data_IF_116224798876
#
_entry.id   IF_116224798876
#
_cell.length_a   1.000
_cell.length_b   1.000
_cell.length_c   1.000
_cell.angle_alpha   90.00
_cell.angle_beta   90.00
_cell.angle_gamma   90.00
#
_symmetry.space_group_name_H-M   'P 1'
#
loop_
_entity.id
_entity.type
_entity.pdbx_description
1 polymer ?
#
# COMPACT_ATOMS: atom_id res chain seq x y z
N UNK A 1 42.35 -6.94 12.70
CA UNK A 1 42.00 -8.39 12.57
C UNK A 1 41.23 -8.92 12.98
N UNK A 2 40.44 -9.84 12.31
CA UNK A 2 39.27 -10.70 12.93
C UNK A 2 38.29 -10.71 11.59
N UNK A 3 38.22 -11.33 10.47
CA UNK A 3 37.81 -12.80 9.53
C UNK A 3 36.32 -12.20 9.20
N UNK A 4 36.39 -11.87 8.14
CA UNK A 4 35.07 -12.10 7.32
C UNK A 4 34.92 -13.54 6.77
N UNK A 5 33.61 -14.33 7.30
CA UNK A 5 33.44 -15.59 6.08
C UNK A 5 32.10 -15.15 5.40
N UNK A 6 32.31 -15.43 4.23
CA UNK A 6 31.29 -15.09 3.11
C UNK A 6 29.92 -16.05 3.14
N UNK A 7 29.16 -15.40 2.85
CA UNK A 7 27.79 -16.39 2.10
C UNK A 7 26.89 -16.15 3.46
N UNK A 8 25.86 -15.37 3.39
CA UNK A 8 24.36 -15.69 3.51
C UNK A 8 24.22 -14.17 2.32
N UNK A 9 23.39 -15.32 1.15
CA UNK A 9 22.27 -14.46 0.24
C UNK A 9 21.16 -13.87 1.05
N UNK A 10 21.46 -12.37 1.32
CA UNK A 10 20.27 -11.28 1.84
C UNK A 10 19.38 -10.76 0.70
N UNK A 11 18.42 -11.31 0.31
CA UNK A 11 17.35 -10.68 0.06
C UNK A 11 17.29 -9.23 0.49
N UNK A 12 17.34 -8.62 -0.14
CA UNK A 12 16.98 -7.08 0.20
C UNK A 12 16.29 -6.22 0.17
N UNK A 13 14.91 -6.41 0.65
CA UNK A 13 13.76 -5.82 0.80
C UNK A 13 12.76 -6.19 1.87
N UNK A 14 11.94 -5.51 2.28
CA UNK A 14 11.65 -5.68 3.60
C UNK A 14 12.05 -4.84 4.98
N UNK A 15 12.95 -3.41 4.99
CA UNK A 15 12.92 -2.61 6.20
C UNK A 15 11.12 -3.14 6.54
N UNK A 16 11.09 -3.03 8.06
CA UNK A 16 9.62 -2.64 8.67
C UNK A 16 9.71 -0.78 8.89
N UNK A 17 8.76 -0.44 7.88
CA UNK A 17 8.83 1.22 8.54
C UNK A 17 7.02 1.29 7.69
N UNK A 18 5.75 1.74 8.68
CA UNK A 18 4.67 1.86 8.78
C UNK A 18 3.83 2.09 7.61
N UNK A 19 3.05 1.15 7.41
CA UNK A 19 1.95 1.64 6.47
C UNK A 19 1.26 2.90 6.66
N UNK A 20 1.18 3.60 5.40
CA UNK A 20 0.92 5.07 5.70
C UNK A 20 0.54 5.82 4.28
N UNK A 21 -0.14 5.04 3.77
CA UNK A 21 -0.75 5.50 2.21
C UNK A 21 -2.03 5.11 2.43
N UNK A 22 -2.91 4.55 3.53
CA UNK A 22 -4.07 4.49 3.81
C UNK A 22 -4.85 5.60 4.52
N UNK A 23 -4.35 6.72 5.05
CA UNK A 23 -4.91 7.30 5.74
C UNK A 23 -4.85 8.69 4.80
N UNK A 24 -4.74 8.95 4.21
CA UNK A 24 -5.03 10.17 3.11
C UNK A 24 -5.87 9.87 2.05
N UNK A 25 -6.38 8.64 1.74
CA UNK A 25 -6.96 8.45 0.76
C UNK A 25 -8.46 8.81 0.29
N UNK A 26 -8.78 9.41 1.44
CA UNK A 26 -10.36 10.06 1.83
C UNK A 26 -10.25 11.79 2.29
N UNK A 27 -8.95 11.86 1.73
CA UNK A 27 -8.67 13.33 2.10
C UNK A 27 -8.11 14.42 0.79
N UNK A 28 -9.57 14.19 0.34
CA UNK A 28 -9.59 14.84 -1.47
C UNK A 28 -8.95 16.35 -1.35
N UNK A 29 -8.71 17.00 -0.18
CA UNK A 29 -8.16 18.69 -0.31
C UNK A 29 -7.18 18.35 0.04
N UNK A 30 -5.94 17.47 0.18
CA UNK A 30 -4.92 17.22 0.00
C UNK A 30 -4.10 16.93 -1.45
N UNK A 31 -4.74 15.61 -1.66
CA UNK A 31 -4.66 14.70 -2.61
C UNK A 31 -5.01 15.48 -4.36
N UNK A 32 -6.32 16.25 -4.35
CA UNK A 32 -7.13 16.57 -5.56
C UNK A 32 -7.10 18.43 -5.63
N UNK A 33 -7.06 18.53 -4.75
CA UNK A 33 -7.22 20.32 -4.50
C UNK A 33 -5.82 20.97 -3.73
N UNK A 34 -4.49 20.24 -3.88
CA UNK A 34 -3.14 20.82 -3.23
C UNK A 34 -3.49 21.36 -1.86
N UNK A 35 -4.35 21.37 -1.28
CA UNK A 35 -4.73 21.95 -0.03
C UNK A 35 -3.70 21.28 1.08
N UNK A 36 -2.92 22.49 1.70
CA UNK A 36 -2.36 22.09 2.81
C UNK A 36 -0.55 21.49 2.75
N UNK A 37 -0.12 22.15 1.57
CA UNK A 37 1.02 21.12 1.55
C UNK A 37 1.86 21.86 2.91
N UNK A 38 2.03 22.60 3.03
CA UNK A 38 2.47 23.54 4.92
C UNK A 38 2.58 22.46 6.04
N UNK A 39 1.25 21.37 6.09
CA UNK A 39 1.49 20.55 6.82
C UNK A 39 2.25 18.98 6.75
N UNK A 40 2.46 18.90 5.27
CA UNK A 40 3.23 17.82 5.01
C UNK A 40 4.43 17.88 5.01
N UNK A 41 4.76 16.09 5.48
CA UNK A 41 6.06 16.14 5.38
C UNK A 41 7.00 15.43 3.98
N UNK A 42 8.15 15.47 3.57
CA UNK A 42 8.62 14.88 2.47
C UNK A 42 7.78 13.55 1.99
N UNK A 43 7.44 12.75 3.08
CA UNK A 43 7.31 11.99 2.70
C UNK A 43 5.32 11.48 2.24
N UNK A 44 5.07 12.34 2.69
CA UNK A 44 3.67 12.73 2.82
C UNK A 44 3.20 13.36 1.13
N UNK A 45 4.29 13.64 0.69
CA UNK A 45 4.57 14.52 -0.61
C UNK A 45 4.86 13.13 -1.65
N UNK A 46 5.72 12.37 -1.08
CA UNK A 46 5.85 10.97 -2.14
C UNK A 46 4.86 10.67 -1.87
N UNK A 47 4.16 9.96 -1.00
CA UNK A 47 2.46 9.30 -1.53
C UNK A 47 1.70 10.10 -1.77
N UNK A 48 1.77 11.10 -2.41
CA UNK A 48 0.49 11.44 -3.31
C UNK A 48 0.41 11.12 -4.24
N UNK A 49 1.72 11.08 -5.17
CA UNK A 49 1.72 10.43 -6.77
C UNK A 49 1.07 9.06 -6.77
N UNK A 50 1.19 8.09 -5.49
CA UNK A 50 0.44 7.19 -5.22
C UNK A 50 -0.92 6.69 -4.75
N UNK A 51 -1.04 7.63 -4.32
CA UNK A 51 -2.75 8.06 -3.52
C UNK A 51 -3.66 8.59 -4.76
N UNK A 52 -3.01 9.28 -5.86
CA UNK A 52 -3.30 10.35 -7.55
C UNK A 52 -3.84 8.89 -8.34
N UNK A 53 -2.96 7.91 -8.10
CA UNK A 53 -3.14 6.88 -8.99
C UNK A 53 -4.03 5.66 -7.97
N UNK A 54 -4.07 5.41 -7.18
CA UNK A 54 -4.88 4.58 -6.68
C UNK A 54 -6.38 5.03 -7.02
N UNK A 55 -6.54 6.48 -6.19
CA UNK A 55 -8.00 7.38 -6.34
C UNK A 55 -8.86 6.86 -7.90
N UNK A 56 -8.04 6.91 -8.52
CA UNK A 56 -9.04 6.60 -10.17
C UNK A 56 -9.66 4.69 -9.96
N UNK A 57 -8.82 4.10 -9.25
CA UNK A 57 -9.03 2.75 -9.15
C UNK A 57 -10.55 2.76 -8.13
N UNK A 58 -10.29 3.79 -7.03
CA UNK A 58 -11.64 3.34 -5.82
C UNK A 58 -12.70 4.22 -6.87
N UNK A 59 -12.49 5.24 -7.16
CA UNK A 59 -13.67 5.92 -7.66
C UNK A 59 -14.15 4.99 -9.27
N UNK A 60 -13.76 4.45 -9.83
CA UNK A 60 -13.82 4.62 -11.21
C UNK A 60 -13.93 3.06 -11.52
N UNK A 61 -13.97 2.30 -10.05
CA UNK A 61 -14.16 0.90 -10.21
C UNK A 61 -15.67 0.57 -9.91
N UNK A 62 -16.38 1.37 -9.40
CA UNK A 62 -17.76 1.00 -8.93
C UNK A 62 -18.65 0.65 -10.55
N UNK A 63 -18.76 -0.25 -10.54
CA UNK A 63 -19.64 -1.00 -11.64
C UNK A 63 -21.38 -1.54 -11.01
N UNK A 64 -22.21 -1.25 -11.62
CA UNK A 64 -23.62 -2.15 -11.24
C UNK A 64 -23.30 -3.63 -11.45
N UNK A 65 -22.25 -3.79 -12.30
CA UNK A 65 -21.97 -5.53 -13.00
C UNK A 65 -22.04 -6.62 -11.88
N UNK A 66 -22.66 -7.58 -11.30
CA UNK A 66 -22.36 -8.43 -10.01
C UNK A 66 -20.80 -9.09 -10.41
N UNK A 67 -19.96 -8.98 -9.77
CA UNK A 67 -18.65 -9.78 -9.48
C UNK A 67 -18.98 -10.95 -9.73
N UNK A 68 -18.47 -12.50 -10.22
CA UNK A 68 -18.19 -13.62 -9.49
C UNK A 68 -17.17 -13.60 -8.01
N UNK A 69 -17.39 -13.37 -7.39
CA UNK A 69 -16.75 -13.74 -6.03
C UNK A 69 -15.96 -15.24 -6.06
N UNK A 70 -16.71 -16.02 -6.86
CA UNK A 70 -16.41 -17.44 -6.04
C UNK A 70 -15.10 -17.36 -7.10
N UNK A 71 -14.99 -17.20 -8.29
CA UNK A 71 -13.73 -16.79 -9.26
C UNK A 71 -12.57 -16.18 -8.61
N UNK A 72 -13.41 -15.26 -7.90
CA UNK A 72 -11.72 -14.23 -7.57
C UNK A 72 -11.25 -14.65 -6.64
N UNK A 73 -12.07 -15.32 -5.23
CA UNK A 73 -11.81 -15.90 -3.90
C UNK A 73 -10.56 -16.40 -4.09
N UNK A 74 -9.88 -17.13 -4.82
CA UNK A 74 -8.43 -17.78 -4.61
C UNK A 74 -7.68 -17.20 -4.57
N UNK A 75 -7.77 -16.06 -5.76
CA UNK A 75 -6.58 -15.15 -6.27
C UNK A 75 -6.16 -14.22 -5.23
N UNK A 76 -7.39 -13.32 -4.29
CA UNK A 76 -7.18 -12.81 -3.55
C UNK A 76 -6.96 -13.25 -1.78
N UNK A 77 -6.94 -14.59 -1.76
CA UNK A 77 -6.67 -14.97 -0.96
C UNK A 77 -5.44 -16.17 -0.51
N UNK A 78 -4.70 -16.06 -2.05
CA UNK A 78 -3.46 -16.29 -2.29
C UNK A 78 -3.08 -14.57 -1.90
N UNK A 79 -3.18 -13.66 -2.40
CA UNK A 79 -2.27 -12.72 -1.85
C UNK A 79 -2.61 -12.44 -0.46
N UNK A 80 -3.23 -12.58 0.33
CA UNK A 80 -3.46 -12.02 1.65
C UNK A 80 -2.68 -12.94 2.50
N UNK A 81 -2.33 -14.07 2.29
CA UNK A 81 -1.51 -14.96 2.88
C UNK A 81 0.06 -14.62 2.50
N UNK A 82 0.10 -13.88 1.26
CA UNK A 82 1.59 -13.68 1.38
C UNK A 82 2.09 -12.41 1.98
N UNK A 83 1.20 -11.12 2.27
CA UNK A 83 1.18 -10.06 2.33
C UNK A 83 0.88 -9.94 4.28
N UNK A 84 -0.24 -10.77 5.00
CA UNK A 84 -0.54 -10.58 5.64
C UNK A 84 -0.71 -11.82 6.67
N UNK A 85 -0.40 -11.61 7.76
CA UNK A 85 -0.22 -12.47 8.85
C UNK A 85 -1.57 -13.14 8.81
N UNK A 86 -1.21 -14.52 9.65
CA UNK A 86 -2.47 -15.70 9.75
C UNK A 86 -3.33 -15.18 10.55
N UNK A 87 -3.17 -14.56 11.70
CA UNK A 87 -4.11 -13.67 12.70
C UNK A 87 -3.78 -12.14 13.06
N UNK A 88 -5.12 -11.23 12.42
CA UNK A 88 -4.73 -10.12 12.68
C UNK A 88 -5.45 -9.74 14.15
N UNK A 89 -5.18 -8.43 14.93
CA UNK A 89 -5.84 -8.30 16.22
C UNK A 89 -6.42 -6.88 15.50
N UNK A 90 -7.85 -6.54 15.53
CA UNK A 90 -8.79 -6.24 15.40
C UNK A 90 -9.22 -4.88 15.97
#
# INVERSE_FOLDING_TARGET
MKNRLPGSIGHPIFHRGNGGGEHLHSFYAAHHEEAYQYLMSDYDEEMLTWLQLFSQYDLYSKTDEELDIECLRPYYEELVREYLPQALNW
#
